data_IF_284973726592
#
_entry.id   IF_284973726592
#
_cell.length_a   1.000
_cell.length_b   1.000
_cell.length_c   1.000
_cell.angle_alpha   90.00
_cell.angle_beta   90.00
_cell.angle_gamma   90.00
#
_symmetry.space_group_name_H-M   'P 1'
#
loop_
_entity.id
_entity.type
_entity.pdbx_description
1 polymer ?
#
# COMPACT_ATOMS: atom_id res chain seq x y z
N UNK A 1 22.25 19.94 18.81
CA UNK A 1 21.75 19.08 20.38
C UNK A 1 19.80 19.76 19.84
N UNK A 2 19.12 19.29 19.51
CA UNK A 2 18.12 19.39 19.17
C UNK A 2 17.17 18.04 19.59
N UNK A 3 16.30 18.46 21.16
CA UNK A 3 15.64 17.74 21.44
C UNK A 3 14.81 17.20 20.47
N UNK A 4 14.11 16.09 20.33
CA UNK A 4 12.87 15.59 21.51
C UNK A 4 11.62 15.39 20.77
N UNK A 5 11.14 14.08 20.16
CA UNK A 5 9.69 13.86 20.39
C UNK A 5 9.97 12.47 19.90
N UNK A 6 10.05 11.74 21.01
CA UNK A 6 9.60 10.15 21.07
C UNK A 6 8.05 10.05 21.83
N UNK A 7 6.84 10.69 21.33
CA UNK A 7 5.90 10.36 21.31
C UNK A 7 4.36 10.33 20.10
N UNK A 8 3.93 9.41 20.31
CA UNK A 8 2.51 9.29 19.51
C UNK A 8 2.72 8.33 18.44
N UNK A 9 1.27 7.11 18.46
CA UNK A 9 1.07 6.77 17.13
C UNK A 9 2.31 6.66 15.96
N UNK A 10 2.74 5.56 15.48
CA UNK A 10 4.06 6.09 14.64
C UNK A 10 3.57 6.61 13.33
N UNK A 11 4.22 7.58 12.36
CA UNK A 11 3.83 8.18 11.23
C UNK A 11 2.84 7.57 10.44
N UNK A 12 1.47 8.26 10.56
CA UNK A 12 0.15 7.48 9.21
C UNK A 12 1.08 8.14 8.12
N UNK A 13 1.18 7.23 7.05
CA UNK A 13 2.38 7.76 5.13
C UNK A 13 0.71 7.38 4.88
N UNK A 14 0.34 8.43 4.08
CA UNK A 14 -0.03 8.59 2.64
C UNK A 14 0.63 8.02 1.83
N UNK A 15 -0.24 7.48 1.14
CA UNK A 15 0.85 6.63 -0.52
C UNK A 15 0.99 8.32 -1.46
N UNK A 16 2.48 8.42 -0.99
CA UNK A 16 2.84 9.83 -1.68
C UNK A 16 3.05 9.15 -3.37
N UNK A 17 3.21 9.92 -4.53
CA UNK A 17 3.64 9.40 -5.62
C UNK A 17 4.96 9.55 -6.00
N UNK A 18 5.81 9.54 -5.35
CA UNK A 18 7.43 9.61 -4.85
C UNK A 18 7.65 8.40 -3.96
N UNK A 19 7.08 7.41 -3.34
CA UNK A 19 6.90 6.77 -2.53
C UNK A 19 6.98 5.53 -3.46
N UNK A 20 7.96 4.38 -3.25
CA UNK A 20 8.14 3.02 -3.85
C UNK A 20 7.47 2.02 -3.57
N UNK A 21 6.12 1.42 -4.12
CA UNK A 21 5.19 0.33 -3.78
C UNK A 21 5.65 -0.93 -4.83
N UNK A 22 6.08 -2.22 -3.90
CA UNK A 22 5.82 -3.23 -4.66
C UNK A 22 5.14 -4.13 -4.90
N UNK A 23 4.74 -3.71 -6.36
CA UNK A 23 3.38 -4.59 -6.64
C UNK A 23 3.29 -5.92 -7.26
N UNK A 24 2.42 -6.79 -6.89
CA UNK A 24 2.13 -7.93 -7.36
C UNK A 24 2.22 -8.45 -9.12
N UNK A 25 2.71 -9.32 -9.95
CA UNK A 25 2.91 -9.26 -10.96
C UNK A 25 1.47 -8.98 -11.85
N UNK A 26 0.55 -9.69 -10.88
CA UNK A 26 -0.72 -9.06 -11.38
C UNK A 26 -1.22 -7.62 -11.96
N UNK A 27 -0.66 -7.02 -10.43
CA UNK A 27 -0.94 -5.58 -10.20
C UNK A 27 -0.81 -5.04 -11.75
N UNK A 28 1.05 -5.02 -11.97
CA UNK A 28 1.76 -4.23 -12.80
C UNK A 28 1.34 -5.11 -14.32
N UNK A 29 -0.01 -6.03 -14.08
CA UNK A 29 -0.58 -6.18 -15.56
C UNK A 29 -2.05 -5.66 -15.51
N UNK A 30 -1.98 -4.96 -14.66
CA UNK A 30 -3.14 -4.00 -15.00
C UNK A 30 -4.35 -4.76 -14.30
N UNK A 31 -4.36 -5.41 -13.03
CA UNK A 31 -5.24 -5.81 -11.69
C UNK A 31 -5.33 -5.13 -10.61
N UNK A 32 -6.35 -4.74 -10.60
CA UNK A 32 -7.16 -3.82 -9.52
C UNK A 32 -6.12 -4.16 -8.17
N UNK A 33 -5.96 -3.44 -6.89
CA UNK A 33 -5.11 -3.55 -5.65
C UNK A 33 -6.12 -3.63 -5.23
N UNK A 34 -6.23 -5.36 -4.26
CA UNK A 34 -7.04 -5.36 -3.16
C UNK A 34 -6.42 -5.37 -2.32
N UNK A 35 -5.15 -5.32 -1.85
CA UNK A 35 -4.51 -5.29 -0.38
C UNK A 35 -3.16 -4.33 -0.65
N UNK A 36 -3.08 -3.82 0.55
CA UNK A 36 -1.89 -2.71 0.47
C UNK A 36 -1.33 -2.96 1.78
N UNK A 37 0.09 -3.02 2.07
CA UNK A 37 0.45 -3.27 3.25
C UNK A 37 1.61 -2.37 3.15
N UNK A 38 1.40 -1.58 4.39
CA UNK A 38 2.69 -0.40 4.75
C UNK A 38 3.64 -1.48 6.11
N UNK A 39 4.84 -1.73 5.86
CA UNK A 39 5.64 -2.58 6.49
C UNK A 39 6.53 -1.36 7.83
N UNK A 40 7.52 -1.74 8.41
CA UNK A 40 7.80 -1.03 9.55
C UNK A 40 8.81 -0.45 9.42
N UNK A 41 9.59 -0.90 7.82
CA UNK A 41 10.63 0.23 7.85
C UNK A 41 9.91 1.16 6.42
N UNK A 42 8.76 1.14 6.79
CA UNK A 42 8.16 2.44 5.26
C UNK A 42 7.60 2.04 4.08
N UNK A 43 8.27 0.55 3.19
CA UNK A 43 8.18 -0.36 2.61
C UNK A 43 6.37 -0.47 2.22
N UNK A 44 5.97 0.25 1.50
CA UNK A 44 4.77 -0.13 0.49
C UNK A 44 4.66 -1.25 -0.53
N UNK A 45 3.66 -2.42 0.18
CA UNK A 45 3.59 -3.61 -0.89
C UNK A 45 1.97 -3.72 -1.20
N UNK A 46 1.87 -3.72 -2.24
CA UNK A 46 0.58 -3.87 -2.98
C UNK A 46 0.03 -5.16 -3.85
N UNK A 47 -1.08 -5.83 -3.19
CA UNK A 47 -0.96 -7.19 -3.87
C UNK A 47 -2.65 -6.96 -4.52
N UNK A 48 -2.85 -7.97 -5.66
CA UNK A 48 -4.22 -7.98 -6.14
C UNK A 48 -4.85 -9.02 -5.23
N UNK A 49 -6.31 -9.39 -5.26
CA UNK A 49 -6.77 -10.17 -4.33
C UNK A 49 -6.43 -11.94 -4.19
N UNK A 50 -7.14 -12.49 -4.72
CA UNK A 50 -7.07 -13.70 -4.64
C UNK A 50 -6.05 -14.87 -5.00
N UNK A 51 -4.37 -13.87 -5.00
CA UNK A 51 -3.28 -14.52 -5.29
C UNK A 51 -2.61 -15.65 -4.21
N UNK A 52 -1.95 -16.33 -4.79
CA UNK A 52 -0.87 -17.28 -4.42
C UNK A 52 0.00 -16.22 -3.74
N UNK A 53 0.76 -16.96 -2.37
CA UNK A 53 1.92 -15.84 -2.17
C UNK A 53 3.12 -16.11 -3.11
N UNK A 54 3.32 -16.94 -3.93
CA UNK A 54 4.28 -17.49 -4.29
C UNK A 54 4.01 -17.30 -5.82
N UNK A 55 3.51 -16.26 -7.17
CA UNK A 55 3.31 -16.04 -7.82
C UNK A 55 4.22 -14.93 -8.49
N UNK A 56 5.73 -15.51 -8.11
CA UNK A 56 6.99 -14.64 -9.02
C UNK A 56 7.23 -13.61 -8.13
N UNK A 57 8.62 -12.81 -8.89
CA UNK A 57 8.95 -11.61 -8.20
C UNK A 57 8.15 -10.47 -7.88
N UNK A 58 7.96 -9.82 -6.89
CA UNK A 58 7.08 -8.46 -6.63
C UNK A 58 8.51 -7.89 -7.41
N UNK A 59 7.33 -6.73 -7.89
CA UNK A 59 8.10 -5.81 -8.88
C UNK A 59 7.84 -4.32 -8.14
N UNK A 60 8.93 -3.99 -8.22
CA UNK A 60 9.23 -2.35 -7.62
C UNK A 60 8.29 -1.23 -8.41
N UNK A 61 7.20 -0.34 -7.80
CA UNK A 61 7.02 0.49 -8.99
C UNK A 61 7.23 1.75 -8.40
N UNK A 62 6.88 2.96 -8.84
CA UNK A 62 6.31 4.10 -8.43
C UNK A 62 4.65 4.06 -7.71
N UNK A 63 5.04 4.47 -6.71
CA UNK A 63 2.93 5.18 -6.65
C UNK A 63 2.45 5.65 -7.37
N UNK A 64 3.01 6.87 -7.71
CA UNK A 64 2.43 7.60 -8.83
C UNK A 64 2.20 6.96 -10.54
N UNK A 65 2.73 6.03 -11.06
CA UNK A 65 2.39 5.12 -11.68
C UNK A 65 1.26 4.01 -11.57
N UNK A 66 1.40 4.11 -9.54
CA UNK A 66 0.26 2.57 -9.35
C UNK A 66 -1.05 3.56 -9.05
N UNK A 67 -1.24 4.50 -8.83
CA UNK A 67 -2.30 5.76 -8.87
C UNK A 67 -2.72 5.61 -10.36
N UNK A 68 -1.64 5.96 -11.61
CA UNK A 68 -2.38 6.01 -12.91
C UNK A 68 -2.76 4.57 -13.38
N UNK A 69 -2.27 3.22 -12.58
CA UNK A 69 -3.44 1.87 -12.73
C UNK A 69 -4.02 1.44 -11.77
N UNK A 70 -4.10 2.20 -10.72
CA UNK A 70 -5.51 1.94 -9.76
C UNK A 70 -5.69 3.34 -9.33
N UNK A 71 -6.66 4.20 -9.48
CA UNK A 71 -7.27 5.47 -9.05
C UNK A 71 -7.48 4.94 -7.79
N UNK A 72 -8.34 4.27 -7.39
CA UNK A 72 -9.22 3.78 -6.53
C UNK A 72 -7.88 3.57 -5.28
N UNK A 73 -7.04 3.83 -5.37
CA UNK A 73 -5.18 3.84 -4.18
C UNK A 73 -5.37 5.54 -3.98
N UNK A 74 -5.81 6.00 -4.56
CA UNK A 74 -6.10 7.65 -4.20
C UNK A 74 -7.48 8.19 -2.84
N UNK A 75 -8.12 7.03 -3.01
CA UNK A 75 -9.35 6.87 -1.73
C UNK A 75 -7.97 6.16 -0.51
N UNK A 76 -7.08 6.02 -0.36
CA UNK A 76 -6.41 5.36 0.35
C UNK A 76 -6.09 5.95 1.38
N UNK A 77 -6.79 5.63 2.83
CA UNK A 77 -5.98 6.49 4.23
C UNK A 77 -5.10 6.15 4.34
N UNK A 78 -4.72 7.50 4.88
CA UNK A 78 -3.42 7.23 5.47
C UNK A 78 -3.17 5.99 5.73
N UNK A 79 -2.27 5.17 6.39
CA UNK A 79 -1.30 3.66 7.01
C UNK A 79 -1.08 3.97 7.83
N UNK A 80 -1.23 3.21 9.30
CA UNK A 80 0.41 3.64 9.99
C UNK A 80 1.57 2.92 9.74
N UNK A 81 2.42 2.50 10.30
CA UNK A 81 3.38 1.58 10.08
C UNK A 81 3.19 0.32 10.77
N UNK A 82 3.58 -0.46 9.66
CA UNK A 82 3.20 -1.94 9.73
C UNK A 82 1.50 -2.62 10.11
N UNK A 83 0.92 -1.26 9.46
CA UNK A 83 -0.51 -1.76 8.69
C UNK A 83 -0.78 -2.04 7.63
N UNK A 84 -1.67 -2.79 7.29
CA UNK A 84 -2.56 -3.31 6.15
C UNK A 84 -3.78 -2.63 5.98
N UNK A 85 -3.91 -2.60 4.65
CA UNK A 85 -5.69 -2.10 4.19
C UNK A 85 -6.08 -2.97 3.28
N UNK A 86 -7.18 -3.36 3.39
CA UNK A 86 -7.45 -4.18 2.25
C UNK A 86 -8.96 -4.00 1.85
N UNK A 87 -9.66 -3.85 0.82
CA UNK A 87 -10.84 -3.32 0.56
C UNK A 87 -11.35 -5.24 -0.56
N UNK A 88 -12.61 -4.87 -0.71
CA UNK A 88 -13.66 -5.95 -0.79
C UNK A 88 -13.71 -5.97 -2.25
N UNK A 89 -13.71 -4.73 -2.68
CA UNK A 89 -14.42 -4.74 -3.99
C UNK A 89 -13.31 -3.99 -5.34
N UNK A 90 -12.58 -4.35 -6.87
CA UNK A 90 -12.18 -3.75 -7.14
C UNK A 90 -11.82 -1.86 -7.18
N UNK A 91 -13.27 -2.10 -7.88
CA UNK A 91 -13.62 -0.53 -7.89
C UNK A 91 -14.04 -0.39 -6.38
N UNK A 92 -14.17 -0.61 -5.51
CA UNK A 92 -14.38 0.27 -3.94
C UNK A 92 -13.62 0.98 -3.71
N UNK A 93 -13.92 2.15 -3.08
CA UNK A 93 -13.48 3.55 -2.29
C UNK A 93 -12.93 2.94 -0.56
N UNK A 94 -13.51 1.81 -0.15
CA UNK A 94 -13.67 1.38 0.99
C UNK A 94 -12.63 0.30 1.23
N UNK A 95 -11.51 1.36 2.09
CA UNK A 95 -10.82 0.51 2.51
C UNK A 95 -10.74 -0.04 4.10
N UNK A 96 -10.42 -1.17 4.45
CA UNK A 96 -10.40 -1.76 5.79
C UNK A 96 -9.17 -1.75 6.09
N UNK A 97 -8.43 -0.78 6.96
CA UNK A 97 -7.20 -0.56 7.81
C UNK A 97 -7.30 -2.00 8.93
N UNK A 98 -6.40 -3.20 8.88
CA UNK A 98 -5.88 -4.25 9.65
C UNK A 98 -4.78 -3.49 10.20
N UNK A 99 -4.97 -3.87 11.65
CA UNK A 99 -3.64 -4.19 12.77
C UNK A 99 -2.95 -5.10 12.80
N UNK A 100 -1.58 -5.18 12.53
CA UNK A 100 -0.73 -6.57 12.86
C UNK A 100 -0.74 -6.41 14.09
#
# INVERSE_FOLDING_TARGET
>A
MDGDTHEGCGPVQGLCPDDHVFVSKRVFGGQPVMRVHLDDDGDWQAFSGAEPRWFGRPRLLHAAHLLELDPSLASLPALPLGHLATRDEASGTTWQVFQR
#
